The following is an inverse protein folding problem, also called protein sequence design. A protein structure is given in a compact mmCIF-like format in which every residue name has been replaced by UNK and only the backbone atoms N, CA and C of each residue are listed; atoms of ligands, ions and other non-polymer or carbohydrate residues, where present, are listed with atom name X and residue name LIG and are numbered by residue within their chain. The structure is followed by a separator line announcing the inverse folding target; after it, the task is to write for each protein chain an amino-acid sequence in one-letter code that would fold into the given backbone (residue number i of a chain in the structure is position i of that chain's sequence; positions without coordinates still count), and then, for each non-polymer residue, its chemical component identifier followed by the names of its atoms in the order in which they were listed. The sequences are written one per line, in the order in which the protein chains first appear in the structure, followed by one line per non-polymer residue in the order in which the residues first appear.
data_IF_876899462240
#
_entry.id   IF_876899462240
#
_cell.length_a   1.000
_cell.length_b   1.000
_cell.length_c   1.000
_cell.angle_alpha   90.00
_cell.angle_beta   90.00
_cell.angle_gamma   90.00
#
_symmetry.space_group_name_H-M   'P 1'
#
loop_
_entity.id
_entity.type
_entity.pdbx_description
1 polymer ?
#
# COMPACT_ATOMS: atom_id res chain seq x y z
N UNK A 1 0.34 20.23 -40.98
CA UNK A 1 1.69 19.19 -39.85
C UNK A 1 1.49 19.74 -38.21
N UNK A 2 1.00 18.85 -37.81
CA UNK A 2 0.78 19.46 -36.49
C UNK A 2 1.56 18.43 -35.79
N UNK A 3 2.84 19.04 -34.95
CA UNK A 3 3.76 18.74 -34.43
C UNK A 3 3.17 18.15 -33.13
N UNK A 4 3.21 16.81 -32.64
CA UNK A 4 2.18 16.58 -31.42
C UNK A 4 3.19 16.49 -30.55
N UNK A 5 3.26 17.34 -29.76
CA UNK A 5 4.10 17.36 -28.34
C UNK A 5 3.34 16.07 -27.90
N UNK A 6 4.18 15.02 -27.84
CA UNK A 6 3.76 13.85 -26.97
C UNK A 6 4.86 14.42 -25.72
N UNK A 7 3.77 14.93 -24.74
CA UNK A 7 4.19 15.19 -23.30
C UNK A 7 5.45 13.41 -22.96
N UNK A 8 6.96 13.87 -22.73
CA UNK A 8 7.65 12.36 -22.11
C UNK A 8 6.75 12.43 -20.90
N UNK A 9 5.99 11.35 -21.45
CA UNK A 9 5.48 11.02 -19.75
C UNK A 9 6.50 10.54 -19.19
N UNK A 10 7.45 11.01 -18.52
CA UNK A 10 7.78 10.67 -17.53
C UNK A 10 7.38 9.15 -16.63
N UNK A 11 8.04 8.03 -17.16
CA UNK A 11 7.37 7.00 -16.60
C UNK A 11 8.11 6.82 -15.27
N UNK A 12 7.93 7.35 -14.14
CA UNK A 12 8.67 7.75 -12.89
C UNK A 12 7.91 6.20 -12.57
N UNK A 13 9.54 5.85 -12.38
CA UNK A 13 8.88 4.18 -12.37
C UNK A 13 9.07 3.81 -10.61
N UNK A 14 7.57 3.47 -10.50
CA UNK A 14 7.90 2.77 -8.79
C UNK A 14 8.97 1.42 -8.67
N UNK A 15 9.82 1.90 -7.29
CA UNK A 15 10.30 0.37 -7.55
C UNK A 15 9.85 -0.43 -6.18
N UNK A 16 9.39 -1.54 -6.90
CA UNK A 16 8.70 -2.83 -6.29
C UNK A 16 9.48 -3.17 -5.32
N UNK A 17 10.56 -3.13 -4.80
CA UNK A 17 11.03 -3.39 -3.44
C UNK A 17 10.87 -2.78 -2.38
N UNK A 18 10.76 -1.63 -2.73
CA UNK A 18 10.71 -0.23 -1.93
C UNK A 18 9.40 -0.43 -1.85
N UNK A 19 7.98 -0.56 -2.81
CA UNK A 19 6.40 -1.14 -1.94
C UNK A 19 6.49 -1.78 -1.07
N UNK A 20 7.14 -2.94 -1.38
CA UNK A 20 7.24 -3.99 -0.39
C UNK A 20 7.87 -3.92 0.92
N UNK A 21 9.15 -3.62 1.25
CA UNK A 21 9.86 -2.95 2.40
C UNK A 21 8.65 -1.74 2.86
N UNK A 22 8.28 -0.95 2.70
CA UNK A 22 7.04 0.08 3.08
C UNK A 22 5.89 -0.86 3.84
N UNK A 23 5.26 -1.75 2.89
CA UNK A 23 4.46 -2.98 3.80
C UNK A 23 4.78 -3.96 4.36
N UNK A 24 6.32 -3.92 4.68
CA UNK A 24 6.86 -5.09 6.06
C UNK A 24 6.75 -3.56 7.12
N UNK A 25 6.88 -2.19 6.83
CA UNK A 25 7.37 -1.35 7.94
C UNK A 25 6.26 -1.62 9.17
N UNK A 26 4.93 -1.18 7.58
CA UNK A 26 3.51 -1.28 7.91
C UNK A 26 2.80 -1.56 7.72
N UNK A 27 1.50 -2.70 7.25
CA UNK A 27 0.47 -3.53 6.68
C UNK A 27 0.15 -2.57 5.95
N UNK A 28 -0.41 -2.22 4.67
CA UNK A 28 -0.86 -1.18 3.75
C UNK A 28 -0.34 -0.34 3.18
N UNK A 29 0.97 0.15 4.12
CA UNK A 29 1.59 1.32 3.36
C UNK A 29 2.08 1.57 1.70
N UNK A 30 2.58 -0.13 1.70
CA UNK A 30 2.86 -0.36 0.44
C UNK A 30 2.10 0.37 -1.44
N UNK A 31 0.85 -0.48 -0.48
CA UNK A 31 -0.68 0.13 -1.11
C UNK A 31 -1.01 1.57 -1.09
N UNK A 32 -0.34 2.43 -0.25
CA UNK A 32 -0.85 4.06 -0.20
C UNK A 32 0.33 4.30 -0.75
N UNK A 33 1.72 4.06 -1.09
CA UNK A 33 3.07 4.48 -1.46
C UNK A 33 2.19 4.32 -3.19
N UNK A 34 1.49 2.79 -3.72
CA UNK A 34 1.33 2.82 -4.86
C UNK A 34 0.12 3.76 -5.53
N UNK A 35 -0.24 4.88 -4.32
CA UNK A 35 -1.80 5.55 -4.61
C UNK A 35 -2.86 4.72 -4.75
N UNK A 36 -2.80 3.20 -4.05
CA UNK A 36 -3.76 2.79 -3.83
C UNK A 36 -4.35 2.52 -2.66
N UNK A 37 -4.31 3.75 -2.02
CA UNK A 37 -5.14 3.83 -0.30
C UNK A 37 -6.18 2.91 0.22
N UNK A 38 -6.82 3.05 -0.54
CA UNK A 38 -8.35 2.20 -0.26
C UNK A 38 -7.64 0.90 -0.27
N UNK A 39 -6.82 0.29 -1.06
CA UNK A 39 -6.45 -0.69 -1.14
C UNK A 39 -5.78 -1.12 0.36
N UNK A 40 -4.58 -0.35 0.48
CA UNK A 40 -4.07 -0.18 2.36
C UNK A 40 -4.69 0.10 3.22
N UNK A 41 -6.08 0.49 3.23
CA UNK A 41 -7.00 0.60 4.19
C UNK A 41 -7.63 -1.25 4.16
N UNK A 42 -7.99 -1.97 2.88
CA UNK A 42 -8.56 -3.40 3.41
C UNK A 42 -7.33 -4.06 3.61
N UNK A 43 -6.33 -3.88 3.33
CA UNK A 43 -5.27 -5.29 4.15
C UNK A 43 -5.04 -5.04 5.78
N UNK A 44 -4.91 -2.98 6.01
CA UNK A 44 -4.71 -2.79 7.31
C UNK A 44 -6.29 -3.82 8.08
N UNK A 45 -7.59 -2.92 7.90
CA UNK A 45 -8.45 -3.94 8.44
C UNK A 45 -8.92 -5.68 8.23
N UNK A 46 -7.92 -6.26 7.11
CA UNK A 46 -7.73 -7.32 6.71
C UNK A 46 -6.81 -8.06 8.02
N UNK A 47 -5.63 -7.57 8.32
CA UNK A 47 -4.92 -7.46 9.50
C UNK A 47 -5.60 -7.07 11.44
N UNK A 48 -6.37 -6.36 11.13
CA UNK A 48 -7.18 -6.01 12.11
C UNK A 48 -8.50 -7.46 12.41
N UNK A 49 -8.68 -8.05 11.70
CA UNK A 49 -9.50 -9.47 11.59
C UNK A 49 -8.43 -10.48 11.81
N UNK A 50 -8.23 -10.94 12.66
CA UNK A 50 -7.52 -12.24 12.90
C UNK A 50 -7.01 -13.30 12.10
N UNK A 51 -7.50 -13.13 10.68
CA UNK A 51 -7.08 -14.50 9.54
C UNK A 51 -6.41 -13.93 8.64
N UNK A 52 -5.35 -12.45 8.79
CA UNK A 52 -4.63 -11.87 8.02
C UNK A 52 -3.26 -11.89 8.95
N UNK A 53 -3.14 -11.53 10.37
CA UNK A 53 -2.07 -11.20 11.34
C UNK A 53 -1.63 -12.67 11.57
N UNK A 54 -2.19 -13.66 12.00
CA UNK A 54 -1.62 -14.71 12.69
C UNK A 54 -1.09 -15.64 11.70
N UNK A 55 -0.37 -15.92 10.64
CA UNK A 55 -0.05 -16.63 9.68
C UNK A 55 1.18 -16.11 8.48
N UNK A 56 2.16 -16.72 8.76
CA UNK A 56 3.31 -16.31 7.38
C UNK A 56 2.53 -16.35 5.79
N UNK A 57 1.40 -16.83 5.64
CA UNK A 57 0.97 -16.71 4.38
C UNK A 57 0.09 -15.73 3.97
N UNK A 58 -0.52 -14.71 5.39
CA UNK A 58 -0.74 -13.25 5.22
C UNK A 58 0.05 -12.24 5.04
N UNK A 59 0.92 -12.52 5.95
CA UNK A 59 1.98 -11.78 5.10
C UNK A 59 2.71 -11.68 3.95
N UNK A 60 2.91 -12.76 3.01
CA UNK A 60 3.27 -12.81 2.10
C UNK A 60 2.03 -12.43 0.85
N UNK A 61 1.06 -11.99 1.32
CA UNK A 61 -0.80 -11.69 0.71
C UNK A 61 0.08 -10.47 0.11
N UNK A 62 0.26 -9.52 1.48
CA UNK A 62 -0.31 -8.15 1.54
C UNK A 62 1.50 -7.20 1.17
N UNK A 63 2.42 -8.36 1.00
CA UNK A 63 3.92 -7.48 0.72
C UNK A 63 4.15 -8.17 -0.89
N UNK A 64 3.28 -9.41 -1.04
CA UNK A 64 3.24 -9.80 -2.91
C UNK A 64 2.38 -8.19 -3.47
N UNK A 65 0.78 -8.26 -2.44
CA UNK A 65 0.13 -7.25 -3.27
C UNK A 65 1.23 -5.88 -3.51
N UNK A 66 1.50 -5.87 -2.35
CA UNK A 66 2.19 -4.25 -2.59
C UNK A 66 3.28 -4.42 -4.08
N UNK A 67 4.60 -5.62 -3.83
CA UNK A 67 5.20 -5.48 -4.85
C UNK A 67 4.14 -5.33 -6.20
N UNK A 68 3.32 -6.74 -6.47
CA UNK A 68 3.11 -6.66 -7.73
C UNK A 68 2.34 -5.77 -8.27
N UNK A 69 1.66 -4.59 -7.64
CA UNK A 69 0.92 -3.33 -8.16
C UNK A 69 2.03 -2.23 -8.20
N UNK A 70 2.78 -2.63 -7.76
CA UNK A 70 3.80 -1.51 -8.40
C UNK A 70 4.70 -1.74 -9.63
N UNK A 71 5.03 -3.66 -9.86
CA UNK A 71 5.41 -4.25 -11.02
C UNK A 71 4.90 -3.85 -12.09
N UNK A 72 3.41 -4.19 -11.81
CA UNK A 72 2.11 -3.78 -12.48
C UNK A 72 1.87 -2.45 -13.34
N UNK A 73 1.91 -1.26 -12.69
CA UNK A 73 2.15 -0.01 -12.99
C UNK A 73 3.29 -0.03 -13.72
N UNK A 74 4.54 -0.23 -13.46
CA UNK A 74 5.87 -0.49 -14.36
C UNK A 74 5.75 -1.35 -15.73
N UNK A 75 4.83 -1.95 -15.78
CA UNK A 75 4.70 -2.79 -16.87
C UNK A 75 3.56 -1.91 -17.56
N UNK A 76 2.93 -0.78 -17.04
CA UNK A 76 1.69 -0.20 -18.24
C UNK A 76 0.33 -0.96 -17.66
N UNK A 77 0.49 -2.43 -17.49
CA UNK A 77 -1.28 -3.10 -17.02
C UNK A 77 -2.17 -2.26 -15.94
N UNK A 78 -1.63 -1.45 -15.19
CA UNK A 78 -2.32 -0.65 -14.35
C UNK A 78 -2.06 0.86 -14.23
N UNK A 79 -3.27 2.03 -14.18
CA UNK A 79 -2.63 3.23 -14.49
C UNK A 79 -1.60 3.49 -13.27
N UNK A 80 -0.82 4.27 -13.74
CA UNK A 80 0.37 5.07 -12.79
C UNK A 80 -0.84 6.01 -11.98
N UNK A 81 -0.61 5.50 -10.56
CA UNK A 81 -0.79 7.07 -9.45
C UNK A 81 0.07 7.56 -8.90
N UNK A 82 0.58 9.20 -8.63
CA UNK A 82 1.29 9.44 -8.34
C UNK A 82 1.17 9.18 -6.68
N UNK A 83 2.26 9.12 -6.09
CA UNK A 83 2.63 8.40 -4.98
C UNK A 83 1.61 9.71 -3.91
N UNK A 84 0.94 9.70 -3.13
CA UNK A 84 0.41 10.96 -2.49
C UNK A 84 1.22 10.43 -0.88
N UNK A 85 2.31 11.49 -1.05
CA UNK A 85 3.08 11.45 0.44
C UNK A 85 2.67 12.04 1.84
N UNK A 86 1.16 13.11 1.30
CA UNK A 86 0.14 12.95 2.49
C UNK A 86 -0.76 11.76 2.70
N UNK A 87 -0.84 10.92 1.91
CA UNK A 87 -1.86 9.43 2.10
C UNK A 87 -0.70 8.56 2.68
N UNK A 88 0.88 8.64 2.44
CA UNK A 88 1.42 7.97 2.84
C UNK A 88 1.85 8.39 4.95
N UNK A 89 1.80 9.65 4.70
CA UNK A 89 2.06 10.61 6.16
C UNK A 89 0.83 10.32 6.89
N UNK A 90 -0.31 10.13 6.36
CA UNK A 90 -1.60 9.94 6.64
C UNK A 90 -1.73 8.64 7.72
N UNK A 91 -1.25 7.75 6.72
CA UNK A 91 -1.53 6.47 6.70
C UNK A 91 -0.55 5.56 8.34
N UNK A 92 0.16 6.61 8.43
CA UNK A 92 1.84 6.41 9.36
C UNK A 92 1.35 5.99 10.42
N UNK A 93 0.44 7.35 11.37
CA UNK A 93 -0.30 7.74 12.68
C UNK A 93 -1.89 6.70 12.76
N UNK A 94 -2.49 6.91 11.69
CA UNK A 94 -3.26 6.45 11.40
C UNK A 94 -3.50 4.46 12.31
N UNK A 95 -2.76 3.84 11.27
CA UNK A 95 -2.62 2.63 11.34
C UNK A 95 -2.33 2.33 12.72
N UNK A 96 -1.29 2.65 13.69
CA UNK A 96 -0.81 2.05 14.25
C UNK A 96 -1.83 2.57 15.24
N UNK A 97 -2.73 3.81 15.38
CA UNK A 97 -3.54 4.15 16.38
C UNK A 97 -5.05 3.41 16.20
N UNK A 98 -5.30 2.52 15.03
CA UNK A 98 -6.34 1.83 14.61
C UNK A 98 -5.97 0.68 15.51
N UNK A 99 -4.70 0.42 15.50
CA UNK A 99 -4.95 -1.10 15.98
C UNK A 99 -4.83 -1.02 17.23
N UNK A 100 -3.91 -0.03 17.96
CA UNK A 100 -4.13 0.45 19.76
C UNK A 100 -5.42 0.91 20.03
N UNK A 101 -6.28 1.21 19.51
CA UNK A 101 -7.66 0.83 19.94
C UNK A 101 -8.58 0.32 20.19
N UNK A 102 -8.22 -0.98 18.62
CA UNK A 102 -8.92 -1.62 18.65
C UNK A 102 -8.70 -3.09 19.74
N UNK A 103 -7.50 -3.00 20.18
CA UNK A 103 -6.41 -3.81 21.26
C UNK A 103 -7.14 -3.27 22.95
N UNK A 104 -7.17 -2.42 22.99
CA UNK A 104 -7.87 -1.65 24.05
C UNK A 104 -9.50 -2.16 24.58
N UNK A 105 -9.85 -1.88 23.24
CA UNK A 105 -11.22 -2.18 23.06
C UNK A 105 -11.68 -3.90 23.84
N UNK A 106 -10.54 -4.59 23.43
CA UNK A 106 -10.40 -6.44 23.27
C UNK A 106 -10.37 -6.81 24.87
N UNK A 107 -9.45 -6.39 25.22
CA UNK A 107 -8.75 -6.02 27.00
C UNK A 107 -10.00 -5.62 28.13
N UNK A 108 -11.39 -5.90 27.98
CA UNK A 108 -11.87 -5.63 29.07
C UNK A 108 -12.67 -7.32 29.69
N UNK A 109 -12.05 -7.94 29.73
CA UNK A 109 -11.82 -9.26 30.07
C UNK A 109 -10.41 -10.02 30.63
#
# INVERSE_FOLDING_TARGET
MTCRITPSVTLESKEPGFSALLSLVFVGLGQAYNGQFLRGVLFLVGTLFRGLSFAPAGAAIWLYGAYAVARRMNGGTVPYRESSVAAVLLFLPVAPAAVSTLTSGLSWW
#
